data_IF_890334674604
#
_entry.id   IF_890334674604
#
_cell.length_a   1.000
_cell.length_b   1.000
_cell.length_c   1.000
_cell.angle_alpha   90.00
_cell.angle_beta   90.00
_cell.angle_gamma   90.00
#
_symmetry.space_group_name_H-M   'P 1'
#
loop_
_entity.id
_entity.type
_entity.pdbx_description
1 polymer ?
#
# COMPACT_ATOMS: atom_id res chain seq x y z
N UNK A 1 19.12 -19.15 -13.39
CA UNK A 1 17.88 -19.31 -12.94
C UNK A 1 17.96 -19.37 -10.84
N UNK A 2 17.58 -18.10 -11.20
CA UNK A 2 17.20 -17.60 -9.41
C UNK A 2 16.19 -18.75 -8.61
N UNK A 3 16.34 -19.69 -7.85
CA UNK A 3 15.10 -20.45 -7.11
C UNK A 3 14.36 -19.91 -5.66
N UNK A 4 13.42 -19.37 -5.79
CA UNK A 4 13.48 -19.17 -4.31
C UNK A 4 12.75 -20.48 -3.48
N UNK A 5 13.22 -20.57 -2.12
CA UNK A 5 12.29 -21.42 -1.33
C UNK A 5 11.48 -20.88 -0.83
N UNK A 6 10.44 -21.64 -0.05
CA UNK A 6 9.02 -20.96 -0.03
C UNK A 6 8.80 -22.41 1.06
N UNK A 7 9.43 -21.98 2.40
CA UNK A 7 8.80 -22.57 3.44
C UNK A 7 7.58 -22.98 3.77
N UNK A 8 6.17 -23.53 3.09
CA UNK A 8 5.37 -23.30 3.64
C UNK A 8 5.31 -24.55 5.14
N UNK A 9 5.27 -23.29 6.05
CA UNK A 9 5.13 -24.55 7.29
C UNK A 9 3.19 -24.88 7.72
N UNK A 10 3.01 -25.89 7.57
CA UNK A 10 1.51 -25.92 7.81
C UNK A 10 1.18 -26.81 9.29
N UNK A 11 0.33 -25.84 10.44
CA UNK A 11 0.33 -25.79 11.38
C UNK A 11 -1.21 -27.32 11.20
N UNK A 12 -0.70 -28.38 11.94
CA UNK A 12 -1.77 -29.52 12.44
C UNK A 12 -2.73 -28.47 12.83
N UNK A 13 -4.44 -29.01 12.46
CA UNK A 13 -5.83 -28.16 13.19
C UNK A 13 -5.58 -28.22 14.65
N UNK A 14 -4.97 -29.59 15.49
CA UNK A 14 -5.55 -29.68 16.76
C UNK A 14 -4.59 -29.37 17.59
N UNK A 15 -3.22 -28.29 17.06
CA UNK A 15 -2.54 -27.61 18.03
C UNK A 15 -3.05 -26.21 18.37
N UNK A 16 -4.44 -25.98 18.11
CA UNK A 16 -4.96 -24.71 18.71
C UNK A 16 -5.08 -24.60 20.33
N UNK A 17 -3.86 -24.35 21.10
CA UNK A 17 -4.17 -23.86 22.32
C UNK A 17 -5.51 -23.04 22.62
N UNK A 18 -6.20 -23.35 23.46
CA UNK A 18 -8.22 -22.32 23.35
C UNK A 18 -7.96 -21.24 24.10
N UNK A 19 -7.03 -20.55 24.16
CA UNK A 19 -6.46 -18.97 24.17
C UNK A 19 -6.83 -18.34 22.81
N UNK A 20 -7.65 -18.60 22.73
CA UNK A 20 -8.39 -17.50 21.10
C UNK A 20 -7.91 -16.37 21.71
N UNK A 21 -7.31 -15.74 21.73
CA UNK A 21 -7.18 -14.13 22.02
C UNK A 21 -7.74 -13.43 21.12
N UNK A 22 -8.69 -13.06 21.31
CA UNK A 22 -9.63 -12.31 20.33
C UNK A 22 -9.07 -11.22 20.16
N UNK A 23 -8.40 -11.25 18.97
CA UNK A 23 -7.59 -9.90 18.53
C UNK A 23 -9.25 -9.08 17.88
N UNK A 24 -8.85 -8.43 18.29
CA UNK A 24 -10.05 -7.47 18.25
C UNK A 24 -9.37 -6.20 17.20
N UNK A 25 -9.57 -6.69 15.66
CA UNK A 25 -8.64 -5.59 14.95
C UNK A 25 -9.63 -4.43 15.39
N UNK A 26 -9.33 -3.51 15.13
CA UNK A 26 -9.94 -1.91 15.54
C UNK A 26 -9.17 -1.37 14.10
N UNK A 27 -10.71 -2.14 13.23
CA UNK A 27 -10.54 -2.11 11.61
C UNK A 27 -10.26 -1.23 11.32
N UNK A 28 -9.40 -0.32 10.69
CA UNK A 28 -9.29 1.05 10.21
C UNK A 28 -10.37 1.13 8.52
N UNK A 29 -11.20 2.09 8.15
CA UNK A 29 -11.99 2.15 7.60
C UNK A 29 -11.63 3.22 6.37
N UNK A 30 -10.88 2.83 5.15
CA UNK A 30 -11.15 3.66 4.29
C UNK A 30 -11.92 4.38 4.29
N UNK A 31 -11.97 5.94 3.51
CA UNK A 31 -13.20 6.13 3.40
C UNK A 31 -14.17 6.27 2.39
N UNK A 32 -15.59 6.18 2.35
CA UNK A 32 -16.47 5.84 1.53
C UNK A 32 -16.03 6.45 -0.51
N UNK A 33 -15.73 5.19 -0.91
CA UNK A 33 -15.85 5.54 -2.58
C UNK A 33 -13.55 5.79 -2.73
N UNK A 34 -12.77 4.89 -1.70
CA UNK A 34 -11.66 4.51 -1.60
C UNK A 34 -11.33 3.87 -3.00
N UNK A 35 -10.75 3.78 -3.87
CA UNK A 35 -9.89 2.65 -4.73
C UNK A 35 -8.66 2.54 -4.41
N UNK A 36 -8.33 1.20 -3.95
CA UNK A 36 -6.83 0.57 -3.67
C UNK A 36 -6.46 0.31 -4.96
N UNK A 37 -5.19 1.11 -5.78
CA UNK A 37 -4.35 0.54 -6.82
C UNK A 37 -3.03 0.19 -6.76
N UNK A 38 -2.93 -0.05 -5.72
CA UNK A 38 -1.46 -0.33 -5.07
C UNK A 38 -1.45 -0.42 -3.48
N UNK A 39 -0.63 -1.55 -2.56
CA UNK A 39 -0.10 -2.12 -1.50
C UNK A 39 1.61 -2.60 -1.13
N UNK A 40 2.16 -1.76 -0.04
CA UNK A 40 3.37 -1.90 0.20
C UNK A 40 3.16 -2.55 1.25
N UNK A 41 4.23 -3.35 1.89
CA UNK A 41 4.53 -3.38 3.51
C UNK A 41 5.56 -3.07 3.44
N UNK A 42 5.91 -2.22 4.36
CA UNK A 42 7.34 -1.94 4.82
C UNK A 42 8.06 -3.53 5.03
N UNK A 43 9.84 -3.29 4.62
CA UNK A 43 10.38 -4.61 4.70
C UNK A 43 10.41 -5.11 6.02
N UNK A 44 10.78 -3.99 7.38
CA UNK A 44 11.20 -4.17 8.54
C UNK A 44 9.93 -3.64 9.96
N UNK A 45 9.02 -3.12 9.48
CA UNK A 45 7.84 -2.08 10.31
C UNK A 45 6.77 -2.47 10.41
N UNK A 46 5.89 -2.53 11.28
CA UNK A 46 4.60 -2.94 11.16
C UNK A 46 3.50 -1.92 10.31
N UNK A 47 3.97 -1.37 9.08
CA UNK A 47 3.41 -0.19 8.75
C UNK A 47 3.28 -1.23 6.95
N UNK A 48 1.90 -0.67 6.83
CA UNK A 48 1.69 -1.17 5.58
C UNK A 48 1.44 0.41 4.73
N UNK A 49 1.59 0.43 3.64
CA UNK A 49 1.68 1.69 2.31
C UNK A 49 0.72 1.57 1.68
N UNK A 50 -0.24 2.07 1.38
CA UNK A 50 -1.85 2.36 0.51
C UNK A 50 -1.57 3.22 -0.42
N UNK A 51 -2.21 3.22 -1.45
CA UNK A 51 -2.44 4.11 -2.50
C UNK A 51 -3.93 3.98 -2.99
N UNK A 52 -4.53 5.48 -2.76
CA UNK A 52 -5.87 5.19 -3.15
C UNK A 52 -6.13 6.53 -4.07
N UNK A 53 -6.38 5.56 -5.64
CA UNK A 53 -6.13 5.99 -6.54
C UNK A 53 -7.82 6.90 -7.20
N UNK A 54 -8.59 6.83 -6.26
CA UNK A 54 -9.68 7.53 -6.03
C UNK A 54 -9.49 9.26 -5.18
N UNK A 55 -8.81 9.13 -4.83
CA UNK A 55 -8.86 9.83 -3.91
C UNK A 55 -7.46 11.21 -3.65
N UNK A 56 -6.53 10.30 -4.79
CA UNK A 56 -4.54 10.76 -4.81
C UNK A 56 -4.71 10.74 -3.41
N UNK A 57 -5.08 10.05 -2.75
CA UNK A 57 -3.87 9.98 -1.70
C UNK A 57 -3.18 8.65 -1.39
N UNK A 58 -1.89 8.57 -0.23
CA UNK A 58 -1.27 7.59 -0.13
C UNK A 58 -1.39 7.42 1.51
N UNK A 59 -1.77 6.51 2.09
CA UNK A 59 -2.04 6.06 3.35
C UNK A 59 -0.96 5.65 3.89
N UNK A 60 -0.04 5.76 5.18
CA UNK A 60 0.78 4.87 6.14
C UNK A 60 -0.42 4.40 7.07
N UNK A 61 -0.12 3.54 7.09
CA UNK A 61 -1.17 2.54 8.29
C UNK A 61 -0.35 1.25 9.08
N UNK A 62 0.10 2.22 10.20
CA UNK A 62 1.19 1.18 11.29
C UNK A 62 -0.05 0.10 11.77
N UNK A 63 -0.22 -1.13 11.40
CA UNK A 63 -1.05 -2.47 11.63
C UNK A 63 -1.14 -2.72 13.43
N UNK A 64 -0.08 -2.23 14.05
CA UNK A 64 -0.02 -2.43 15.47
C UNK A 64 -0.14 -1.29 16.37
N UNK A 65 -0.04 -0.41 16.06
CA UNK A 65 -0.91 0.83 16.92
C UNK A 65 -2.00 1.60 16.62
N UNK A 66 -2.86 0.89 14.90
CA UNK A 66 -3.79 1.92 14.56
C UNK A 66 -3.39 3.27 14.03
N UNK A 67 -2.12 3.49 14.04
CA UNK A 67 -1.69 4.73 13.92
C UNK A 67 -2.12 5.25 12.04
N UNK A 68 -2.89 6.23 11.50
CA UNK A 68 -2.77 6.64 10.18
C UNK A 68 -2.22 8.23 9.85
N UNK A 69 -1.14 7.65 8.73
CA UNK A 69 -0.37 9.39 8.16
C UNK A 69 -1.39 9.34 6.95
N UNK A 70 -1.56 10.46 6.32
CA UNK A 70 -1.53 10.52 4.66
C UNK A 70 -1.23 11.49 3.91
N UNK A 71 -0.63 11.49 3.06
CA UNK A 71 -0.28 12.54 2.26
C UNK A 71 -1.41 12.25 0.80
N UNK A 72 -1.56 14.43 -0.02
CA UNK A 72 -2.01 14.18 -1.06
C UNK A 72 -1.22 14.51 -2.28
N UNK A 73 -1.13 13.70 -3.47
CA UNK A 73 -0.29 13.46 -4.25
C UNK A 73 -0.92 14.07 -5.51
N UNK A 74 -1.72 14.65 -5.58
CA UNK A 74 -2.79 15.52 -6.80
C UNK A 74 -1.81 14.43 -8.35
N UNK A 75 -3.32 13.52 -8.43
CA UNK A 75 -3.64 12.71 -9.46
C UNK A 75 -3.85 11.43 -8.83
N UNK A 76 -4.32 10.86 -10.28
CA UNK A 76 -4.24 9.52 -10.49
C UNK A 76 -3.42 8.37 -10.10
N UNK A 77 -3.12 7.92 -9.06
CA UNK A 77 -2.45 7.31 -8.35
C UNK A 77 -2.26 5.63 -8.98
N UNK A 78 -1.34 4.73 -9.19
CA UNK A 78 -1.79 3.91 -10.20
C UNK A 78 -0.65 2.79 -9.45
N UNK A 79 0.88 2.91 -9.17
CA UNK A 79 1.79 1.68 -8.69
C UNK A 79 2.62 2.85 -7.40
N UNK A 80 3.28 1.99 -6.51
CA UNK A 80 4.31 2.25 -5.82
C UNK A 80 5.44 1.45 -5.79
N UNK A 81 6.60 1.93 -5.33
CA UNK A 81 7.59 1.57 -4.70
C UNK A 81 8.31 2.14 -3.65
N UNK A 82 9.19 1.05 -2.66
CA UNK A 82 9.60 1.61 -1.56
C UNK A 82 11.09 1.41 -1.55
N UNK A 83 11.56 2.29 -1.44
CA UNK A 83 13.40 2.54 -1.43
C UNK A 83 13.61 3.35 -0.48
N UNK A 84 14.49 2.83 0.90
CA UNK A 84 15.56 4.19 1.21
C UNK A 84 14.54 5.33 1.99
N UNK A 85 13.57 4.74 2.79
CA UNK A 85 12.34 5.31 3.66
C UNK A 85 11.68 6.37 2.30
N UNK A 86 11.59 6.03 1.01
CA UNK A 86 11.09 7.22 0.02
C UNK A 86 9.97 5.77 -0.68
N UNK A 87 8.93 6.37 -0.91
CA UNK A 87 8.12 5.94 -1.67
C UNK A 87 7.94 6.73 -2.68
N UNK A 88 8.73 6.00 -3.83
CA UNK A 88 8.46 6.37 -5.49
C UNK A 88 6.99 6.19 -6.20
N UNK A 89 6.21 7.00 -6.57
CA UNK A 89 4.71 6.74 -6.45
C UNK A 89 4.33 7.80 -8.01
N UNK A 90 3.57 6.36 -8.48
CA UNK A 90 3.33 7.03 -9.97
C UNK A 90 2.13 7.50 -10.20
N UNK A 91 2.02 8.79 -10.66
CA UNK A 91 0.83 9.45 -10.81
C UNK A 91 0.43 10.09 -12.27
N UNK A 92 -0.95 9.59 -12.35
CA UNK A 92 -1.55 9.82 -13.93
C UNK A 92 -1.54 11.90 -13.73
N UNK A 93 -1.36 12.52 -14.83
CA UNK A 93 -1.37 13.77 -15.44
C UNK A 93 -2.76 13.93 -16.14
N UNK A 94 -3.08 12.97 -16.78
CA UNK A 94 -4.30 12.96 -17.29
C UNK A 94 -5.47 11.64 -16.81
N UNK A 95 -6.12 11.27 -17.78
CA UNK A 95 -7.50 10.71 -17.60
C UNK A 95 -6.19 9.18 -17.84
N UNK A 96 -6.69 8.00 -17.12
CA UNK A 96 -6.25 6.57 -17.85
C UNK A 96 -7.01 6.36 -19.08
N UNK A 97 -6.55 5.75 -20.14
CA UNK A 97 -6.85 5.31 -21.68
C UNK A 97 -5.82 4.59 -21.98
N UNK A 98 -6.26 3.13 -22.64
CA UNK A 98 -5.42 1.98 -23.34
C UNK A 98 -5.71 2.87 -24.67
N UNK A 99 -6.79 3.39 -25.12
CA UNK A 99 -6.84 3.72 -26.29
C UNK A 99 -5.59 5.19 -26.92
N UNK A 100 -5.56 5.87 -25.87
CA UNK A 100 -4.44 6.76 -26.25
C UNK A 100 -3.32 6.55 -27.06
N UNK A 101 -2.61 7.48 -28.00
CA UNK A 101 -1.65 7.11 -28.13
C UNK A 101 -0.11 7.64 -26.69
N UNK A 102 0.78 7.03 -27.07
CA UNK A 102 2.15 6.71 -26.03
C UNK A 102 2.18 8.58 -25.99
N UNK A 103 2.43 9.18 -26.75
CA UNK A 103 2.59 10.66 -27.08
C UNK A 103 1.74 11.49 -25.79
N UNK A 104 0.45 11.05 -25.63
CA UNK A 104 -1.07 11.94 -25.32
C UNK A 104 -0.99 11.09 -23.87
N UNK A 105 -0.11 9.88 -23.17
CA UNK A 105 0.06 9.44 -21.65
C UNK A 105 0.65 10.62 -21.34
N UNK A 106 0.45 11.16 -20.17
CA UNK A 106 1.43 11.78 -19.34
C UNK A 106 1.31 11.39 -17.64
N UNK A 107 2.39 11.35 -17.17
CA UNK A 107 2.49 11.13 -15.05
C UNK A 107 3.84 11.96 -15.06
N UNK A 108 4.08 11.45 -13.86
CA UNK A 108 4.84 12.39 -13.15
C UNK A 108 5.68 10.99 -11.82
N UNK A 109 6.17 11.24 -11.35
CA UNK A 109 6.89 10.52 -10.20
C UNK A 109 6.83 10.98 -8.93
N UNK A 110 6.03 11.05 -7.84
CA UNK A 110 6.18 11.80 -6.99
C UNK A 110 6.86 10.91 -5.72
N UNK A 111 7.70 11.65 -5.22
CA UNK A 111 8.66 11.00 -3.97
C UNK A 111 8.04 11.73 -2.69
N UNK A 112 7.88 10.59 -1.89
CA UNK A 112 7.69 10.89 -0.55
C UNK A 112 8.63 10.03 0.54
N UNK A 113 8.97 11.22 1.20
CA UNK A 113 9.43 10.72 2.63
C UNK A 113 8.48 9.76 3.39
N UNK A 114 8.74 9.10 3.99
CA UNK A 114 7.76 8.01 4.85
C UNK A 114 8.53 8.39 6.26
N UNK A 115 9.03 9.06 6.66
CA UNK A 115 9.60 9.17 8.18
C UNK A 115 8.64 11.08 8.40
N UNK A 116 8.46 11.58 7.30
CA UNK A 116 7.82 13.48 7.40
C UNK A 116 6.60 12.86 7.34
N UNK A 117 5.96 12.09 6.74
CA UNK A 117 4.62 11.51 6.33
C UNK A 117 3.66 12.60 7.66
#
# INVERSE_FOLDING_TARGET
MSSFLVNLTAFPAGAADENLHSYTFEKFKFPAGTKISDAISHPTEPVIFVADSANSKVYSINVETDMVREVYVGGTIERMAYFNNELFVTVLTNAHSPYWKPEDQSGVIAVIDTESM
#
